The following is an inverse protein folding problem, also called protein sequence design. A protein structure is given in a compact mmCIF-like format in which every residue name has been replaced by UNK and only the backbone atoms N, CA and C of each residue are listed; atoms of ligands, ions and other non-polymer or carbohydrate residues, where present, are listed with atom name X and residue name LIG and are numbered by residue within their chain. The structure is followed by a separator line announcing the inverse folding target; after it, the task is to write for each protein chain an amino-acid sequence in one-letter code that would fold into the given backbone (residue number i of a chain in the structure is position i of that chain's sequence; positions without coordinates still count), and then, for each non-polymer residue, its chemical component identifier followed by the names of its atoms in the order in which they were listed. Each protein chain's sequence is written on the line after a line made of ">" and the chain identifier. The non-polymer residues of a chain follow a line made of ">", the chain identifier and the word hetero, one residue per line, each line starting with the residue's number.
data_IF_952108812576
#
_entry.id   IF_952108812576
#
_cell.length_a   1.000
_cell.length_b   1.000
_cell.length_c   1.000
_cell.angle_alpha   90.00
_cell.angle_beta   90.00
_cell.angle_gamma   90.00
#
_symmetry.space_group_name_H-M   'P 1'
#
loop_
_entity.id
_entity.type
_entity.pdbx_description
1 polymer ?
#
# COMPACT_ATOMS: atom_id res chain seq x y z
N UNK A 1 2.30 -19.61 24.65
CA UNK A 1 4.08 -18.88 24.65
C UNK A 1 3.92 -18.46 22.92
N UNK A 2 3.53 -17.67 21.90
CA UNK A 2 3.80 -17.28 20.94
C UNK A 2 4.42 -16.87 20.79
N UNK A 3 5.51 -17.27 20.46
CA UNK A 3 6.61 -16.48 19.29
C UNK A 3 5.96 -15.34 18.69
N UNK A 4 6.76 -14.12 19.44
CA UNK A 4 6.54 -12.67 19.02
C UNK A 4 7.24 -12.13 17.96
N UNK A 5 7.69 -13.14 16.47
CA UNK A 5 8.17 -12.99 16.21
C UNK A 5 7.62 -13.08 14.45
N UNK A 6 6.69 -12.58 14.11
CA UNK A 6 5.34 -12.47 13.10
C UNK A 6 5.73 -11.17 12.77
N UNK A 7 6.79 -11.29 11.44
CA UNK A 7 6.81 -10.14 10.60
C UNK A 7 5.59 -9.99 9.55
N UNK A 8 4.70 -8.51 9.78
CA UNK A 8 3.89 -7.82 9.29
C UNK A 8 3.89 -8.83 7.83
N UNK A 9 2.67 -9.05 7.53
CA UNK A 9 2.11 -9.86 6.02
C UNK A 9 2.68 -8.85 4.89
N UNK A 10 2.52 -7.27 5.13
CA UNK A 10 3.66 -6.30 4.58
C UNK A 10 4.85 -6.18 4.77
N UNK A 11 5.70 -6.73 5.32
CA UNK A 11 7.16 -6.33 5.34
C UNK A 11 7.98 -6.64 4.38
N UNK A 12 7.34 -7.35 3.36
CA UNK A 12 8.14 -6.98 1.98
C UNK A 12 7.52 -6.45 0.67
N UNK A 13 8.03 -5.91 -0.67
CA UNK A 13 7.55 -5.08 -0.51
C UNK A 13 7.81 -5.09 -2.04
N UNK A 14 7.34 -6.06 -3.37
CA UNK A 14 7.96 -6.36 -4.81
C UNK A 14 9.42 -6.62 -4.64
N UNK A 15 10.02 -7.38 -3.43
CA UNK A 15 11.02 -8.12 -3.10
C UNK A 15 12.19 -7.14 -2.63
N UNK A 16 11.54 -5.92 -1.84
CA UNK A 16 12.40 -4.57 -0.92
C UNK A 16 11.27 -4.60 -0.12
N UNK A 17 12.10 -4.71 1.35
CA UNK A 17 12.01 -4.23 2.30
C UNK A 17 11.00 -3.33 3.18
N UNK A 18 9.68 -3.47 3.18
CA UNK A 18 8.66 -2.18 3.31
C UNK A 18 8.96 -1.13 4.38
N UNK A 19 9.84 -1.41 5.29
CA UNK A 19 10.53 -0.39 6.53
C UNK A 19 11.47 0.74 5.39
N UNK A 20 11.98 0.69 4.38
CA UNK A 20 12.93 1.15 4.00
C UNK A 20 12.30 2.04 2.60
N UNK A 21 10.58 2.02 2.29
CA UNK A 21 10.25 2.85 1.51
C UNK A 21 9.41 3.77 2.20
N UNK A 22 9.60 4.96 2.44
CA UNK A 22 9.09 6.48 2.65
C UNK A 22 7.51 6.63 2.09
N UNK A 23 6.76 5.96 2.18
CA UNK A 23 5.38 6.08 1.60
C UNK A 23 4.24 5.81 2.90
N UNK A 24 3.53 6.68 3.59
CA UNK A 24 2.53 6.30 4.07
C UNK A 24 1.42 7.45 4.13
N UNK A 25 0.55 7.86 4.82
CA UNK A 25 -0.06 9.12 4.70
C UNK A 25 0.03 9.44 6.24
N UNK A 26 -0.02 10.94 6.01
CA UNK A 26 0.01 12.00 7.12
C UNK A 26 -1.03 12.38 7.46
N UNK A 27 -1.72 12.71 9.08
CA UNK A 27 -2.67 13.47 8.78
C UNK A 27 -2.54 15.13 9.70
N UNK A 28 -3.32 15.62 9.40
CA UNK A 28 -3.34 16.99 9.45
C UNK A 28 -4.25 17.08 10.08
N UNK A 29 -4.33 17.21 11.82
CA UNK A 29 -5.27 16.97 13.08
C UNK A 29 -6.10 18.55 12.93
N UNK A 30 -5.36 19.58 12.73
CA UNK A 30 -5.94 20.64 12.53
C UNK A 30 -7.27 20.73 11.59
N UNK A 31 -7.08 20.16 10.16
CA UNK A 31 -7.87 19.74 9.67
C UNK A 31 -9.04 18.55 9.55
N UNK A 32 -8.63 17.70 9.96
CA UNK A 32 -8.96 16.27 10.59
C UNK A 32 -10.12 16.72 11.63
N UNK A 33 -11.69 16.36 10.96
CA UNK A 33 -12.67 16.44 11.77
C UNK A 33 -13.43 15.47 12.60
N UNK A 34 -12.54 14.31 12.88
CA UNK A 34 -13.21 13.32 13.12
C UNK A 34 -13.67 12.02 12.40
N UNK A 35 -14.27 12.71 11.23
CA UNK A 35 -14.88 11.34 10.63
C UNK A 35 -14.88 9.80 10.16
N UNK A 36 -13.41 9.79 9.95
CA UNK A 36 -13.32 8.04 10.82
C UNK A 36 -13.20 7.67 9.72
N UNK A 37 -13.72 8.69 8.08
CA UNK A 37 -13.63 7.90 6.89
C UNK A 37 -12.48 6.96 6.33
N UNK A 38 -11.16 7.85 6.49
CA UNK A 38 -9.84 7.06 6.59
C UNK A 38 -9.52 5.58 7.11
N UNK A 39 -10.05 5.65 8.42
CA UNK A 39 -10.47 4.42 9.31
C UNK A 39 -11.21 3.23 8.63
N UNK A 40 -12.39 2.94 7.81
CA UNK A 40 -13.06 2.33 6.65
C UNK A 40 -12.56 2.13 5.55
N UNK A 41 -12.41 3.19 4.89
CA UNK A 41 -12.05 2.89 3.83
C UNK A 41 -10.75 2.53 3.27
N UNK A 42 -9.73 2.65 4.20
CA UNK A 42 -7.71 2.13 4.04
C UNK A 42 -7.97 0.92 4.48
N UNK A 43 -8.26 -0.01 2.67
CA UNK A 43 -8.06 -1.36 2.64
C UNK A 43 -8.76 -2.28 4.56
N UNK A 44 -9.56 -2.89 4.17
CA UNK A 44 -9.73 -3.15 6.24
C UNK A 44 -8.34 -4.23 6.51
N UNK A 45 -7.98 -5.23 5.45
CA UNK A 45 -6.64 -5.66 6.10
C UNK A 45 -5.45 -4.91 6.42
N UNK A 46 -4.96 -3.84 5.94
CA UNK A 46 -4.27 -3.06 6.57
C UNK A 46 -4.14 -2.42 7.62
N UNK A 47 -5.03 -1.75 8.31
CA UNK A 47 -5.01 -0.84 9.66
C UNK A 47 -4.55 0.07 9.59
N UNK A 48 -3.86 0.77 8.59
CA UNK A 48 -2.92 1.87 8.59
C UNK A 48 -3.36 2.74 9.75
N UNK A 49 -4.68 3.17 9.44
CA UNK A 49 -5.07 4.36 10.91
C UNK A 49 -5.67 3.35 12.11
N UNK A 50 -6.00 4.27 13.13
CA UNK A 50 -6.66 3.80 14.07
C UNK A 50 -7.46 4.96 14.55
N UNK A 51 -7.83 5.33 15.69
CA UNK A 51 -9.01 6.37 16.17
C UNK A 51 -8.61 6.77 17.38
N UNK A 52 -8.33 8.23 18.10
CA UNK A 52 -8.26 8.66 19.05
C UNK A 52 -9.10 9.32 19.81
N UNK A 53 -9.62 8.43 20.70
CA UNK A 53 -11.20 8.61 21.25
C UNK A 53 -11.56 9.78 21.87
N UNK A 54 -10.06 10.36 22.67
CA UNK A 54 -9.94 11.64 23.86
C UNK A 54 -10.35 12.57 22.75
N UNK A 55 -9.01 12.69 21.79
CA UNK A 55 -9.03 14.09 20.94
C UNK A 55 -10.05 13.59 19.49
N UNK A 56 -10.80 12.48 19.28
CA UNK A 56 -11.99 12.56 18.14
C UNK A 56 -11.37 13.13 17.07
N UNK A 57 -9.65 12.37 16.84
CA UNK A 57 -9.21 12.52 15.67
C UNK A 57 -8.59 10.84 14.82
N UNK A 58 -8.40 10.95 13.32
CA UNK A 58 -7.91 9.83 13.22
C UNK A 58 -6.13 9.94 13.41
N UNK A 59 -5.69 8.48 13.42
CA UNK A 59 -4.04 8.47 13.90
C UNK A 59 -3.52 7.64 12.78
N UNK A 60 -2.17 7.80 12.46
CA UNK A 60 -1.49 6.64 11.66
C UNK A 60 -0.89 5.72 12.86
N UNK A 61 -1.60 4.67 13.01
CA UNK A 61 -0.48 3.72 13.82
C UNK A 61 0.16 2.74 13.17
N UNK A 62 -0.07 2.52 11.92
CA UNK A 62 0.61 1.47 11.48
C UNK A 62 1.28 1.89 9.86
N UNK A 63 2.63 2.20 9.97
CA UNK A 63 2.35 3.68 8.45
C UNK A 63 3.38 2.32 7.28
N UNK A 64 3.94 1.50 7.49
CA UNK A 64 4.29 0.17 7.00
C UNK A 64 3.52 -0.25 6.43
N UNK A 65 2.05 -0.85 6.91
CA UNK A 65 1.05 -1.25 6.60
C UNK A 65 0.38 -0.83 5.44
N UNK A 66 0.67 0.30 5.00
CA UNK A 66 -0.05 1.26 3.45
C UNK A 66 0.97 0.78 2.54
N UNK A 67 -0.12 0.95 1.87
CA UNK A 67 0.11 0.23 -0.21
C UNK A 67 1.47 1.27 -0.61
N UNK A 68 2.39 1.00 -0.91
CA UNK A 68 3.49 1.91 -1.86
C UNK A 68 2.32 2.34 -2.95
N UNK A 69 2.52 3.54 -3.13
CA UNK A 69 2.07 4.09 -4.34
C UNK A 69 0.25 4.50 -4.02
N UNK A 70 -0.28 3.57 -2.88
CA UNK A 70 -2.09 4.10 -3.22
C UNK A 70 -2.20 5.48 -2.05
N UNK A 71 -2.74 6.14 -2.59
CA UNK A 71 -3.06 7.50 -2.00
C UNK A 71 -4.25 7.59 -2.04
N UNK A 72 -5.27 6.22 -2.02
CA UNK A 72 -6.89 6.61 -2.08
C UNK A 72 -7.44 7.08 -0.72
N UNK A 73 -7.17 7.22 0.38
CA UNK A 73 -7.93 7.47 1.63
C UNK A 73 -7.55 9.19 1.83
N UNK A 74 -6.26 10.12 1.12
CA UNK A 74 -5.99 10.90 0.80
C UNK A 74 -7.01 11.48 0.11
N UNK A 75 -7.54 11.03 -1.34
CA UNK A 75 -8.41 11.84 -2.14
C UNK A 75 -9.79 11.20 -1.61
N UNK A 76 -10.22 10.13 -0.84
CA UNK A 76 -11.23 10.36 -0.25
C UNK A 76 -11.46 11.20 1.32
N UNK A 77 -10.40 11.85 1.58
CA UNK A 77 -10.92 12.84 2.48
C UNK A 77 -11.45 14.01 2.21
N UNK A 78 -12.47 14.50 2.21
CA UNK A 78 -13.52 15.77 1.51
C UNK A 78 -12.73 16.96 3.03
N UNK A 79 -12.11 16.50 3.64
CA UNK A 79 -11.40 17.71 4.32
C UNK A 79 -9.81 18.02 4.29
N UNK A 80 -9.11 17.74 3.11
CA UNK A 80 -7.02 17.66 2.65
C UNK A 80 -6.68 17.75 4.15
N UNK A 81 -7.03 16.51 4.92
CA UNK A 81 -6.63 16.56 6.35
C UNK A 81 -5.38 15.43 6.01
N UNK A 82 -5.17 14.59 5.01
CA UNK A 82 -4.50 13.30 4.50
C UNK A 82 -3.63 13.60 3.87
N UNK A 83 -2.14 13.89 3.65
CA UNK A 83 -1.17 13.90 2.60
C UNK A 83 -0.68 12.67 2.62
N UNK A 84 0.30 12.56 1.69
CA UNK A 84 1.39 11.69 1.14
C UNK A 84 2.42 12.48 0.71
N UNK A 85 4.07 11.33 0.68
CA UNK A 85 4.65 11.82 0.14
C UNK A 85 4.90 12.39 -1.09
N UNK A 86 5.61 12.92 -1.88
CA UNK A 86 5.34 13.17 -3.77
C UNK A 86 5.61 12.15 -4.64
N UNK A 87 5.21 11.74 -5.55
CA UNK A 87 4.61 11.28 -6.67
C UNK A 87 6.04 10.62 -6.56
N UNK A 88 6.82 11.79 -7.22
CA UNK A 88 8.17 11.38 -7.87
C UNK A 88 8.89 10.53 -7.23
N UNK A 89 8.65 10.48 -5.95
CA UNK A 89 9.86 9.87 -5.48
C UNK A 89 9.46 7.98 -5.54
N UNK A 90 7.99 7.93 -5.99
CA UNK A 90 7.83 6.64 -6.33
C UNK A 90 8.86 5.98 -7.28
N UNK A 91 9.29 6.68 -8.16
CA UNK A 91 10.11 6.86 -9.35
C UNK A 91 11.42 5.90 -8.97
N UNK A 92 12.14 6.64 -8.22
CA UNK A 92 13.41 6.41 -7.16
C UNK A 92 12.53 5.07 -6.88
N UNK A 93 12.00 4.52 -6.02
CA UNK A 93 11.64 3.32 -5.46
C UNK A 93 11.54 2.32 -6.30
N UNK A 94 10.36 2.54 -7.54
CA UNK A 94 10.29 1.58 -8.44
C UNK A 94 11.73 1.03 -8.93
N UNK A 95 12.55 2.08 -9.50
CA UNK A 95 14.25 1.82 -10.30
C UNK A 95 14.99 1.13 -9.08
N UNK A 96 15.10 0.78 -7.77
CA UNK A 96 15.36 -0.51 -6.49
C UNK A 96 14.94 -1.33 -6.96
N UNK A 97 13.90 -1.43 -7.63
CA UNK A 97 13.06 -3.01 -7.32
C UNK A 97 14.10 -3.98 -8.22
N UNK A 98 14.52 -4.92 -7.55
CA UNK A 98 15.45 -5.94 -8.04
C UNK A 98 14.65 -6.66 -9.38
N UNK A 99 15.51 -6.83 -10.67
CA UNK A 99 15.63 -6.81 -11.84
C UNK A 99 14.76 -7.94 -12.12
N UNK A 100 13.99 -7.69 -12.86
CA UNK A 100 13.09 -8.72 -13.23
C UNK A 100 12.15 -9.70 -12.30
N UNK A 101 12.45 -9.08 -10.91
CA UNK A 101 11.30 -9.34 -9.79
C UNK A 101 9.66 -9.06 -10.11
N UNK A 102 9.07 -7.66 -10.91
CA UNK A 102 7.93 -7.25 -11.22
C UNK A 102 7.39 -8.78 -11.94
N UNK A 103 8.45 -9.02 -13.55
CA UNK A 103 7.81 -9.88 -14.31
C UNK A 103 7.90 -10.96 -13.74
N UNK A 104 8.55 -11.63 -12.61
CA UNK A 104 8.32 -12.94 -11.90
C UNK A 104 7.00 -12.81 -11.09
N UNK A 105 6.44 -11.88 -10.13
CA UNK A 105 5.25 -12.14 -10.17
C UNK A 105 4.55 -11.79 -10.64
N UNK A 106 4.42 -11.05 -12.13
CA UNK A 106 3.51 -11.14 -12.81
C UNK A 106 3.09 -12.27 -13.66
N UNK A 107 4.12 -13.08 -14.04
CA UNK A 107 3.84 -14.22 -14.49
C UNK A 107 3.45 -15.32 -13.80
N UNK A 108 3.37 -15.01 -12.61
CA UNK A 108 3.36 -16.28 -11.27
C UNK A 108 1.69 -16.10 -11.45
N UNK A 109 1.38 -14.78 -11.30
CA UNK A 109 0.16 -14.01 -10.65
C UNK A 109 -1.10 -14.57 -11.99
N UNK A 110 -0.65 -14.38 -13.28
CA UNK A 110 -1.34 -14.71 -14.22
C UNK A 110 -1.49 -16.30 -14.51
N UNK A 111 -0.67 -17.01 -14.20
CA UNK A 111 -0.60 -18.14 -13.98
C UNK A 111 -1.25 -19.42 -12.95
N UNK A 112 -1.10 -18.22 -12.00
CA UNK A 112 -1.75 -18.80 -10.87
C UNK A 112 -3.71 -18.82 -11.08
N UNK A 113 -3.63 -17.18 -11.72
CA UNK A 113 -5.42 -17.21 -11.87
C UNK A 113 -5.44 -17.26 -13.50
N UNK A 114 -5.49 -18.00 -14.13
CA UNK A 114 -5.79 -17.77 -15.85
C UNK A 114 -7.54 -16.51 -15.74
N UNK A 115 -8.05 -16.58 -15.23
CA UNK A 115 -9.39 -15.66 -15.45
C UNK A 115 -8.71 -13.91 -15.88
N UNK A 116 -7.87 -13.67 -15.30
CA UNK A 116 -7.34 -12.58 -15.39
C UNK A 116 -6.01 -12.15 -16.97
N UNK A 117 -6.18 -13.10 -17.92
CA UNK A 117 -5.90 -12.85 -18.95
C UNK A 117 -7.33 -12.53 -19.97
N UNK A 118 -7.16 -11.52 -20.26
CA UNK A 118 -8.57 -10.93 -21.14
C UNK A 118 -8.73 -11.59 -22.42
N UNK A 119 -7.68 -12.31 -23.36
CA UNK A 119 -7.98 -13.19 -24.34
C UNK A 119 -7.12 -13.82 -23.95
N UNK A 120 -7.21 -15.49 -24.81
CA UNK A 120 -6.46 -16.66 -24.49
C UNK A 120 -5.64 -16.23 -25.65
N UNK A 121 -4.50 -16.43 -25.29
CA UNK A 121 -3.32 -16.52 -26.31
C UNK A 121 -3.19 -16.99 -27.47
N UNK A 122 -3.60 -16.34 -28.49
CA UNK A 122 -3.11 -16.94 -29.84
C UNK A 122 -2.07 -15.72 -30.43
N UNK A 123 -1.68 -15.10 -29.73
CA UNK A 123 -0.40 -14.57 -29.40
C UNK A 123 1.00 -15.44 -28.78
N UNK A 124 1.82 -16.06 -29.68
CA UNK A 124 3.06 -16.40 -29.52
C UNK A 124 3.68 -15.77 -28.34
N UNK A 125 4.16 -15.97 -27.25
CA UNK A 125 4.87 -15.61 -26.39
C UNK A 125 6.32 -15.63 -26.46
N UNK A 126 6.99 -15.27 -27.94
CA UNK A 126 8.16 -15.49 -28.50
C UNK A 126 8.76 -14.64 -27.09
N UNK A 127 9.63 -15.39 -26.37
CA UNK A 127 10.49 -15.20 -25.46
C UNK A 127 11.24 -13.97 -25.11
N UNK A 128 11.08 -13.39 -24.24
CA UNK A 128 11.69 -12.29 -23.37
C UNK A 128 12.52 -13.03 -22.44
#
# INVERSE_FOLDING_TARGET
>A
MTNSNAATPFAIWHGMERKNIDWHPTVDESKCTGCGLCVVTCGEKRNVFGYDLERSKSVVMFPENCMVGCNNCGVACLWNAISFPDLSYLKEVVERIPAGQVQKEFQKKISDNPSLIAAPSNASFSKL
#
